data_IF_122985645603
#
_entry.id   IF_122985645603
#
_cell.length_a   1.000
_cell.length_b   1.000
_cell.length_c   1.000
_cell.angle_alpha   90.00
_cell.angle_beta   90.00
_cell.angle_gamma   90.00
#
_symmetry.space_group_name_H-M   'P 1'
#
loop_
_entity.id
_entity.type
_entity.pdbx_description
1 polymer ?
#
# COMPACT_ATOMS: atom_id res chain seq x y z
N UNK A 1 -4.09 -17.39 4.91
CA UNK A 1 -3.51 -16.06 5.44
C UNK A 1 -1.78 -16.20 6.02
N UNK A 2 -2.18 -17.07 7.21
CA UNK A 2 -0.91 -17.56 7.52
C UNK A 2 0.61 -17.85 6.38
N UNK A 3 0.00 -19.09 5.45
CA UNK A 3 0.77 -19.63 4.24
C UNK A 3 1.20 -18.12 3.61
N UNK A 4 0.32 -17.30 3.14
CA UNK A 4 1.16 -16.21 2.47
C UNK A 4 1.80 -15.05 3.40
N UNK A 5 1.96 -14.97 4.71
CA UNK A 5 3.13 -14.21 5.41
C UNK A 5 3.69 -15.37 5.43
N UNK A 6 3.80 -16.22 5.89
CA UNK A 6 5.10 -17.18 5.88
C UNK A 6 5.79 -17.65 4.72
N UNK A 7 5.32 -17.70 3.58
CA UNK A 7 5.71 -18.00 2.47
C UNK A 7 6.29 -16.38 1.92
N UNK A 8 6.09 -14.90 2.60
CA UNK A 8 6.47 -13.84 2.66
C UNK A 8 8.12 -14.12 2.41
N UNK A 9 7.75 -14.19 3.54
CA UNK A 9 9.12 -14.30 4.96
C UNK A 9 9.82 -15.31 4.61
N UNK A 10 9.54 -16.19 4.22
CA UNK A 10 10.44 -17.54 3.73
C UNK A 10 11.11 -17.07 2.41
N UNK A 11 10.36 -16.65 1.24
CA UNK A 11 10.79 -16.31 0.14
C UNK A 11 11.65 -14.69 0.16
N UNK A 12 11.53 -14.09 1.27
CA UNK A 12 12.44 -13.08 1.82
C UNK A 12 13.90 -13.38 2.16
N UNK A 13 13.34 -14.24 2.81
CA UNK A 13 14.89 -14.93 3.81
C UNK A 13 15.58 -15.82 2.97
N UNK A 14 15.15 -16.63 1.99
CA UNK A 14 16.11 -17.37 0.60
C UNK A 14 16.39 -16.28 -0.19
N UNK A 15 15.25 -15.15 -0.38
CA UNK A 15 16.18 -14.15 -1.49
C UNK A 15 17.51 -13.77 -0.61
N UNK A 16 17.86 -13.44 0.44
CA UNK A 16 18.75 -12.53 1.07
C UNK A 16 19.67 -13.64 1.28
N UNK A 17 19.76 -14.65 1.36
CA UNK A 17 20.47 -15.64 1.33
C UNK A 17 21.20 -15.56 -0.07
N UNK A 18 20.63 -15.62 -0.93
CA UNK A 18 20.90 -16.32 -2.49
C UNK A 18 22.06 -14.75 -3.20
N UNK A 19 21.39 -13.79 -2.26
CA UNK A 19 22.24 -12.21 -3.03
C UNK A 19 22.77 -11.83 -2.32
N UNK A 20 24.40 -11.83 -2.01
CA UNK A 20 25.42 -11.19 -0.96
C UNK A 20 25.28 -9.68 -1.91
N UNK A 21 25.09 -9.91 -3.09
CA UNK A 21 25.00 -8.56 -3.66
C UNK A 21 24.33 -7.41 -2.52
N UNK A 22 23.31 -8.45 -1.95
CA UNK A 22 21.95 -6.92 -1.15
C UNK A 22 22.64 -6.91 0.32
N UNK A 23 23.85 -7.37 0.78
CA UNK A 23 24.43 -7.24 2.00
C UNK A 23 25.61 -6.64 1.78
N UNK A 24 26.31 -6.42 0.28
CA UNK A 24 27.02 -5.11 0.15
C UNK A 24 26.38 -4.11 -0.60
N UNK A 25 25.29 -3.99 -1.09
CA UNK A 25 24.53 -3.12 -0.97
C UNK A 25 24.19 -2.10 0.58
N UNK A 26 23.34 -3.13 1.21
CA UNK A 26 23.27 -2.62 2.33
C UNK A 26 24.83 -2.10 3.44
N UNK A 27 26.19 -2.43 3.42
CA UNK A 27 26.89 -2.08 3.52
C UNK A 27 27.41 -0.90 3.22
N UNK A 28 27.64 -0.89 1.77
CA UNK A 28 27.99 0.30 0.80
C UNK A 28 26.90 1.27 0.60
N UNK A 29 25.90 1.02 1.75
CA UNK A 29 24.79 2.40 1.78
C UNK A 29 25.61 3.09 3.07
N UNK A 30 25.21 2.48 3.98
CA UNK A 30 26.17 3.37 5.65
C UNK A 30 26.90 3.97 5.37
N UNK A 31 28.60 3.05 4.34
CA UNK A 31 29.46 3.98 4.21
C UNK A 31 29.59 5.12 3.33
N UNK A 32 28.43 6.02 2.97
CA UNK A 32 28.33 6.94 2.04
C UNK A 32 27.35 7.82 2.67
N UNK A 33 27.35 7.58 4.21
CA UNK A 33 26.33 8.63 4.97
C UNK A 33 26.26 10.50 4.87
N UNK A 34 25.77 10.90 4.06
CA UNK A 34 25.85 12.55 4.11
C UNK A 34 25.04 13.27 4.74
N UNK A 35 25.13 14.48 5.22
CA UNK A 35 24.52 15.17 6.36
C UNK A 35 22.66 15.31 5.32
N UNK A 36 22.79 15.52 4.21
CA UNK A 36 21.42 15.63 3.69
C UNK A 36 20.72 14.11 3.73
N UNK A 37 21.35 13.15 3.89
CA UNK A 37 20.60 11.46 4.34
C UNK A 37 19.82 11.66 5.56
N UNK A 38 21.00 11.76 6.36
CA UNK A 38 20.46 12.18 7.79
C UNK A 38 19.71 13.26 7.91
N UNK A 39 19.26 14.33 7.73
CA UNK A 39 18.46 15.31 7.75
C UNK A 39 16.97 14.50 6.92
N UNK A 40 16.73 14.14 5.90
CA UNK A 40 15.82 13.46 5.39
C UNK A 40 15.65 11.99 6.34
N UNK A 41 16.17 11.41 6.87
CA UNK A 41 15.62 10.37 8.00
C UNK A 41 15.12 10.96 8.78
N UNK A 42 15.43 11.73 9.62
CA UNK A 42 14.87 13.22 11.16
C UNK A 42 14.09 13.41 10.78
N UNK A 43 13.86 14.12 9.33
CA UNK A 43 12.56 14.58 9.31
C UNK A 43 11.04 13.86 8.85
N UNK A 44 11.45 12.62 8.09
CA UNK A 44 10.74 11.29 8.27
C UNK A 44 10.80 10.63 9.46
N UNK A 45 11.34 10.52 10.44
CA UNK A 45 11.57 10.15 11.90
C UNK A 45 10.43 11.16 12.71
N UNK A 46 10.40 12.32 12.48
CA UNK A 46 9.88 13.70 12.95
C UNK A 46 7.95 13.46 12.58
N UNK A 47 8.11 13.27 11.65
CA UNK A 47 6.13 13.01 10.85
C UNK A 47 6.26 11.86 11.20
N UNK A 48 6.78 11.04 11.66
CA UNK A 48 5.97 9.42 12.19
C UNK A 48 5.52 10.47 13.57
N UNK A 49 6.62 10.92 14.26
CA UNK A 49 6.70 11.25 15.98
C UNK A 49 4.78 12.34 16.13
N UNK A 50 5.48 12.93 14.86
CA UNK A 50 4.25 14.02 14.79
C UNK A 50 3.01 13.32 14.69
N UNK A 51 2.45 12.30 13.94
CA UNK A 51 1.57 11.75 13.40
C UNK A 51 0.92 10.82 15.13
N UNK A 52 2.03 10.49 15.37
CA UNK A 52 1.47 9.52 16.23
C UNK A 52 0.96 10.52 17.44
N UNK A 53 1.58 11.38 17.98
CA UNK A 53 0.91 12.51 19.01
C UNK A 53 -0.12 13.18 18.98
N UNK A 54 -0.38 13.77 17.07
CA UNK A 54 -1.52 14.42 16.77
C UNK A 54 -2.63 13.81 16.37
N UNK A 55 -3.59 12.78 17.04
CA UNK A 55 -4.26 12.24 16.28
C UNK A 55 -5.37 12.82 16.00
N UNK A 56 -6.47 12.77 15.45
CA UNK A 56 -7.36 13.55 14.64
C UNK A 56 -8.69 12.29 14.50
N UNK A 57 -9.26 12.74 15.28
CA UNK A 57 -10.55 11.90 15.20
C UNK A 57 -11.57 12.15 13.88
N UNK A 58 -11.76 10.95 13.34
CA UNK A 58 -12.22 11.24 11.73
C UNK A 58 -13.19 10.18 12.17
N UNK A 59 -14.47 10.32 10.87
CA UNK A 59 -16.14 9.28 11.22
C UNK A 59 -15.93 8.44 10.78
N UNK A 60 -14.73 8.01 9.59
CA UNK A 60 -14.28 6.93 8.95
C UNK A 60 -13.75 5.83 9.91
N UNK A 61 -13.08 5.86 10.93
CA UNK A 61 -12.62 5.61 12.21
C UNK A 61 -12.72 4.41 12.68
N UNK A 62 -14.43 4.89 13.47
CA UNK A 62 -15.13 3.91 14.36
C UNK A 62 -15.53 3.10 13.27
N UNK A 63 -16.17 2.97 11.82
CA UNK A 63 -16.07 2.07 11.06
C UNK A 63 -15.12 0.87 10.88
N UNK A 64 -13.60 1.30 10.30
CA UNK A 64 -13.17 0.61 9.68
C UNK A 64 -11.86 -0.64 11.56
N UNK A 65 -12.12 0.84 12.34
CA UNK A 65 -11.08 0.18 13.68
C UNK A 65 -12.63 -0.76 14.13
N UNK A 66 -14.08 -0.50 14.26
CA UNK A 66 -14.62 -0.73 15.20
C UNK A 66 -14.81 -2.46 14.12
N UNK A 67 -14.91 -2.40 12.78
CA UNK A 67 -15.43 -3.90 12.74
C UNK A 67 -14.25 -4.94 12.60
N UNK A 68 -12.72 -4.33 12.55
CA UNK A 68 -11.60 -5.14 13.29
C UNK A 68 -11.92 -5.56 14.46
N UNK A 69 -12.02 -4.25 15.29
CA UNK A 69 -12.26 -5.30 17.04
C UNK A 69 -13.36 -5.85 17.24
N UNK A 70 -14.53 -5.74 16.39
CA UNK A 70 -15.71 -6.74 16.53
C UNK A 70 -15.52 -8.13 15.97
N UNK A 71 -14.58 -8.04 14.72
CA UNK A 71 -13.87 -9.74 14.58
C UNK A 71 -13.33 -10.00 15.38
N UNK A 72 -12.17 -9.47 15.88
CA UNK A 72 -11.51 -9.53 17.05
C UNK A 72 -12.22 -10.78 18.08
N UNK A 73 -13.08 -9.70 18.70
CA UNK A 73 -13.48 -9.89 20.31
C UNK A 73 -14.83 -11.38 19.71
N UNK A 74 -15.44 -11.11 19.01
CA UNK A 74 -16.44 -12.11 18.34
C UNK A 74 -16.19 -13.27 17.92
N UNK A 75 -14.90 -13.55 17.04
CA UNK A 75 -14.50 -14.36 16.22
C UNK A 75 -15.26 -14.40 15.01
N UNK A 76 -15.88 -13.61 14.59
CA UNK A 76 -16.10 -13.51 13.15
C UNK A 76 -16.64 -12.48 12.45
N UNK A 77 -16.22 -13.03 11.20
CA UNK A 77 -16.04 -11.89 10.07
C UNK A 77 -17.61 -11.27 9.80
N UNK A 78 -17.51 -9.71 9.75
CA UNK A 78 -18.30 -8.86 9.70
C UNK A 78 -19.85 -9.82 10.32
N UNK A 79 -20.41 -10.31 11.52
CA UNK A 79 -21.08 -10.87 11.30
C UNK A 79 -22.29 -10.07 12.62
N UNK A 80 -21.67 -8.73 13.10
CA UNK A 80 -22.08 -8.23 13.97
C UNK A 80 -21.61 -6.54 13.18
N UNK A 81 -22.68 -5.31 13.92
CA UNK A 81 -22.62 -4.01 13.74
C UNK A 81 -21.59 -3.75 14.65
N UNK A 82 -19.71 -2.87 13.83
CA UNK A 82 -19.73 -2.29 15.13
C UNK A 82 -19.91 -1.28 15.93
N UNK A 83 -21.11 -0.67 15.56
CA UNK A 83 -21.75 0.18 16.23
C UNK A 83 -23.37 0.13 17.12
N UNK A 84 -23.78 -0.96 16.44
CA UNK A 84 -24.88 -1.58 17.73
C UNK A 84 -24.66 -3.20 18.44
N UNK A 85 -23.37 -4.07 18.00
CA UNK A 85 -23.67 -5.37 18.53
C UNK A 85 -24.16 -6.05 17.83
N UNK A 86 -25.70 -5.53 16.90
CA UNK A 86 -26.49 -6.83 16.97
C UNK A 86 -25.86 -7.64 15.57
N UNK A 87 -26.17 -8.29 14.80
CA UNK A 87 -26.40 -8.93 13.57
C UNK A 87 -26.71 -8.19 12.61
N UNK A 88 -25.80 -7.92 11.47
CA UNK A 88 -26.26 -7.01 10.19
C UNK A 88 -26.16 -8.28 8.62
N UNK A 89 -27.49 -8.05 8.02
CA UNK A 89 -27.72 -8.44 6.90
C UNK A 89 -26.50 -8.11 6.05
N UNK A 90 -26.28 -9.44 5.56
CA UNK A 90 -24.94 -9.39 4.11
C UNK A 90 -24.78 -8.65 3.32
N UNK A 91 -26.54 -8.32 3.18
CA UNK A 91 -26.85 -7.34 2.17
C UNK A 91 -26.44 -5.78 2.25
N UNK A 92 -26.09 -5.73 3.32
CA UNK A 92 -25.33 -4.34 3.82
C UNK A 92 -23.88 -3.98 3.75
N UNK A 93 -23.56 -5.17 3.60
CA UNK A 93 -22.33 -4.84 4.23
C UNK A 93 -21.04 -5.73 3.22
N UNK A 94 -21.81 -5.79 1.80
CA UNK A 94 -21.00 -7.25 0.88
C UNK A 94 -20.16 -5.85 0.18
N UNK A 95 -19.98 -4.77 0.17
CA UNK A 95 -18.79 -4.26 -0.48
C UNK A 95 -17.40 -4.56 0.79
N UNK A 96 -17.83 -4.85 1.71
CA UNK A 96 -16.44 -5.18 3.15
C UNK A 96 -16.34 -6.11 3.30
N UNK A 97 -17.03 -7.05 3.06
CA UNK A 97 -16.93 -8.44 2.60
C UNK A 97 -15.75 -8.79 1.89
N UNK A 98 -15.61 -8.76 0.10
CA UNK A 98 -14.31 -8.57 -0.60
C UNK A 98 -13.04 -7.16 -0.04
N UNK A 99 -13.14 -6.46 0.48
CA UNK A 99 -12.06 -6.17 1.81
C UNK A 99 -11.61 -7.29 2.86
N UNK A 100 -10.57 -7.77 2.83
CA UNK A 100 -10.14 -8.38 3.42
C UNK A 100 -9.08 -7.50 4.66
N UNK A 101 -8.89 -6.56 4.57
CA UNK A 101 -8.40 -5.88 5.34
C UNK A 101 -8.48 -5.64 7.01
N UNK A 102 -9.80 -6.04 7.28
CA UNK A 102 -10.48 -5.59 8.21
C UNK A 102 -10.07 -7.00 9.01
N UNK A 103 -10.54 -7.76 8.21
CA UNK A 103 -10.33 -9.37 8.65
C UNK A 103 -8.40 -9.51 8.89
N UNK A 104 -7.34 -9.11 8.18
CA UNK A 104 -6.46 -9.30 8.38
C UNK A 104 -5.94 -8.68 9.78
N UNK A 105 -6.49 -7.34 9.76
CA UNK A 105 -6.07 -6.07 11.08
C UNK A 105 -6.22 -7.21 12.38
N UNK A 106 -7.97 -7.67 12.28
CA UNK A 106 -8.37 -8.44 13.71
C UNK A 106 -7.37 -9.59 13.57
N UNK A 107 -7.01 -10.68 12.76
CA UNK A 107 -5.98 -11.40 12.78
C UNK A 107 -4.36 -11.18 13.08
N UNK A 108 -3.58 -10.25 12.58
CA UNK A 108 -2.73 -9.62 13.14
C UNK A 108 -2.57 -9.35 14.70
N UNK A 109 -3.72 -8.36 14.91
CA UNK A 109 -4.19 -8.59 16.49
C UNK A 109 -3.89 -9.52 17.11
N UNK A 110 -4.42 -10.44 16.63
CA UNK A 110 -4.85 -11.84 17.76
C UNK A 110 -3.12 -12.30 17.73
N UNK A 111 -2.91 -12.26 16.72
CA UNK A 111 -1.20 -13.50 16.79
C UNK A 111 -0.15 -12.49 17.38
N UNK A 112 -0.42 -11.14 17.29
CA UNK A 112 0.44 -10.29 18.68
C UNK A 112 -0.14 -10.31 19.89
N UNK A 113 -1.16 -10.76 20.30
CA UNK A 113 -1.80 -10.54 21.54
C UNK A 113 -2.31 -8.64 22.17
N UNK A 114 -2.90 -8.20 20.93
CA UNK A 114 -2.71 -6.33 20.44
C UNK A 114 -4.20 -6.12 20.48
N UNK A 115 -4.70 -5.51 21.27
CA UNK A 115 -5.99 -4.78 20.42
C UNK A 115 -5.68 -4.36 19.32
N UNK A 116 -7.13 -5.00 18.36
CA UNK A 116 -6.52 -3.71 17.13
C UNK A 116 -6.78 -2.14 16.95
N UNK A 117 -7.76 -1.53 18.01
CA UNK A 117 -7.50 -0.35 18.07
C UNK A 117 -5.72 0.06 18.24
N UNK A 118 -5.09 -0.57 19.24
CA UNK A 118 -3.80 -0.22 19.63
C UNK A 118 -2.82 -0.43 18.25
N UNK A 119 -3.13 -1.45 17.25
CA UNK A 119 -2.53 -2.11 15.79
C UNK A 119 -2.49 -0.90 15.27
N UNK A 120 -3.70 -0.43 15.08
CA UNK A 120 -4.00 0.54 13.83
C UNK A 120 -3.59 2.00 14.11
N UNK A 121 -3.62 2.76 15.42
CA UNK A 121 -3.49 3.46 15.72
C UNK A 121 -1.90 3.73 16.15
N UNK A 122 -1.41 2.79 16.61
CA UNK A 122 0.02 3.02 17.21
C UNK A 122 0.77 2.57 16.20
N UNK A 123 0.87 0.92 15.63
CA UNK A 123 1.73 0.43 15.28
C UNK A 123 2.29 0.94 13.65
N UNK A 124 0.38 0.20 13.06
CA UNK A 124 0.28 0.45 11.73
C UNK A 124 0.97 1.85 11.11
N UNK A 125 0.25 2.87 11.61
CA UNK A 125 1.08 4.53 11.29
C UNK A 125 2.29 4.25 10.96
N UNK A 126 3.62 3.79 11.78
CA UNK A 126 4.50 3.97 11.61
C UNK A 126 5.82 3.46 10.79
N UNK A 127 4.47 1.76 10.61
CA UNK A 127 4.73 0.72 9.45
C UNK A 127 4.40 1.45 7.98
N UNK A 128 3.03 2.00 7.98
CA UNK A 128 3.05 2.79 6.12
C UNK A 128 3.20 3.66 6.27
N UNK A 129 3.49 4.76 7.46
CA UNK A 129 4.43 6.24 7.03
C UNK A 129 5.97 5.79 6.46
N UNK A 130 6.78 4.93 7.21
CA UNK A 130 7.97 4.22 6.99
C UNK A 130 7.97 3.69 5.49
N UNK A 131 7.00 3.10 4.95
CA UNK A 131 7.18 2.53 3.65
C UNK A 131 6.56 3.24 2.44
N UNK A 132 5.66 4.15 2.98
CA UNK A 132 6.08 5.40 2.10
C UNK A 132 6.54 6.36 1.76
N UNK A 133 7.71 6.82 2.33
CA UNK A 133 8.92 7.01 2.28
C UNK A 133 9.78 6.66 1.77
N UNK A 134 10.17 5.12 2.12
CA UNK A 134 10.68 4.31 1.42
C UNK A 134 10.81 4.19 0.32
N UNK A 135 9.18 3.96 -0.55
CA UNK A 135 8.43 3.91 -1.40
C UNK A 135 9.07 5.18 -2.74
N UNK A 136 8.87 6.18 -1.96
CA UNK A 136 8.99 7.40 -2.28
C UNK A 136 10.45 7.77 -2.70
N UNK A 137 11.11 7.24 -1.94
CA UNK A 137 12.62 7.31 -2.02
C UNK A 137 13.12 6.86 -3.62
N UNK A 138 12.64 6.01 -3.42
CA UNK A 138 12.87 4.78 -4.48
C UNK A 138 12.54 5.10 -5.74
N UNK A 139 11.57 5.51 -5.42
CA UNK A 139 10.79 6.17 -7.12
C UNK A 139 11.56 7.38 -7.77
N UNK A 140 11.84 8.45 -6.60
CA UNK A 140 12.73 9.62 -6.64
C UNK A 140 14.45 8.99 -6.88
N UNK A 141 14.33 8.51 -6.81
CA UNK A 141 16.16 7.46 -6.98
C UNK A 141 16.13 7.27 -8.61
N UNK A 142 15.34 6.26 -8.98
CA UNK A 142 15.02 5.77 -10.38
C UNK A 142 14.74 7.21 -11.35
N UNK A 143 13.86 8.21 -10.65
CA UNK A 143 13.31 9.47 -11.84
C UNK A 143 14.50 10.09 -11.87
N UNK A 144 15.03 10.34 -10.86
CA UNK A 144 16.12 11.93 -10.83
C UNK A 144 18.05 11.17 -11.27
N UNK A 145 17.78 9.78 -10.97
CA UNK A 145 19.11 9.21 -11.11
C UNK A 145 20.25 9.73 -10.27
N UNK A 146 19.71 10.09 -8.84
CA UNK A 146 20.99 11.17 -8.34
C UNK A 146 20.43 10.40 -7.22
N UNK A 147 21.33 10.15 -5.67
CA UNK A 147 20.49 9.40 -4.50
C UNK A 147 20.49 10.88 -3.60
N UNK A 148 21.40 12.16 -3.70
CA UNK A 148 21.18 13.17 -3.18
C UNK A 148 20.13 14.48 -3.55
N UNK A 149 19.50 14.14 -5.04
CA UNK A 149 18.18 14.88 -5.17
C UNK A 149 17.54 14.13 -4.92
N UNK A 150 17.35 12.42 -4.83
CA UNK A 150 16.50 11.90 -4.14
C UNK A 150 16.01 12.22 -2.58
N UNK A 151 17.25 12.63 -2.00
CA UNK A 151 16.84 13.12 -0.39
C UNK A 151 16.35 14.46 -0.07
N UNK A 152 16.89 14.94 -1.37
CA UNK A 152 16.08 16.56 -1.54
C UNK A 152 14.91 16.47 -1.70
N UNK A 153 14.33 15.51 -2.56
CA UNK A 153 12.65 15.07 -3.06
C UNK A 153 12.16 14.75 -1.57
N UNK A 154 12.30 13.60 -0.66
CA UNK A 154 11.93 13.49 0.20
C UNK A 154 11.59 14.40 1.20
N UNK A 155 12.68 15.45 1.71
CA UNK A 155 12.69 16.66 2.32
C UNK A 155 11.96 17.38 2.02
N UNK A 156 11.35 17.70 0.88
CA UNK A 156 10.41 18.32 0.02
C UNK A 156 9.17 17.77 0.00
N UNK A 157 8.67 16.76 0.04
CA UNK A 157 7.72 15.82 -0.10
C UNK A 157 7.33 15.89 1.32
N UNK A 158 7.48 15.92 2.24
CA UNK A 158 7.48 15.72 3.89
C UNK A 158 6.90 17.10 4.27
N UNK A 159 7.50 18.35 3.94
CA UNK A 159 7.45 19.81 3.79
C UNK A 159 6.36 19.46 2.70
N UNK A 160 5.65 19.44 1.80
CA UNK A 160 4.24 19.37 1.93
C UNK A 160 3.16 18.35 2.39
N UNK A 161 3.43 17.44 2.66
CA UNK A 161 2.66 16.16 3.59
C UNK A 161 2.60 17.15 5.01
N UNK A 162 3.03 18.04 5.37
CA UNK A 162 2.82 18.67 6.44
C UNK A 162 2.12 19.84 6.28
N UNK A 163 2.10 20.64 4.91
CA UNK A 163 1.53 21.47 4.55
C UNK A 163 0.26 21.26 4.38
N UNK A 164 0.13 20.30 3.82
CA UNK A 164 -1.28 19.25 3.60
C UNK A 164 -2.26 19.68 4.46
N UNK A 165 -1.64 19.16 5.46
CA UNK A 165 -2.39 19.13 6.86
C UNK A 165 -3.38 20.32 7.43
N UNK A 166 -2.67 21.16 7.02
CA UNK A 166 -3.64 22.35 7.15
C UNK A 166 -5.03 22.71 6.11
N UNK A 167 -4.99 22.57 5.06
CA UNK A 167 -5.83 22.52 4.29
C UNK A 167 -7.08 21.89 4.40
N UNK A 168 -8.05 22.19 4.82
CA UNK A 168 -9.61 21.86 4.78
C UNK A 168 -9.61 21.01 3.57
N UNK A 169 -8.81 20.67 2.40
CA UNK A 169 -9.40 19.63 1.92
C UNK A 169 -9.03 18.19 2.29
N UNK A 170 -9.56 17.68 3.19
CA UNK A 170 -9.96 16.31 3.56
C UNK A 170 -9.76 14.96 2.72
N UNK A 171 -9.40 15.57 1.26
CA UNK A 171 -9.36 14.53 -0.10
C UNK A 171 -8.16 14.35 -0.80
N UNK A 172 -6.82 15.25 -0.18
CA UNK A 172 -5.11 14.54 -0.73
C UNK A 172 -5.14 13.77 0.06
N UNK A 173 -3.95 12.38 -0.55
CA UNK A 173 -3.14 11.44 0.12
C UNK A 173 -2.25 11.56 1.08
N UNK A 174 -2.02 13.28 1.14
CA UNK A 174 -0.58 13.49 1.69
C UNK A 174 -1.68 14.01 3.22
N UNK A 175 -3.04 14.44 3.44
CA UNK A 175 -3.80 14.65 4.52
C UNK A 175 -4.39 13.16 5.47
N UNK A 176 -4.62 12.24 4.01
CA UNK A 176 -4.56 10.92 4.79
C UNK A 176 -3.48 9.83 5.16
N UNK A 177 -2.57 10.23 4.97
CA UNK A 177 -1.13 9.90 5.58
C UNK A 177 -1.27 10.60 7.34
N UNK A 178 -1.32 12.01 7.09
CA UNK A 178 -1.25 11.89 8.69
C UNK A 178 -2.95 11.77 9.01
N UNK A 179 -3.57 11.93 8.93
CA UNK A 179 -5.12 11.99 9.80
C UNK A 179 -5.26 10.55 9.74
N UNK A 180 -5.23 9.90 8.99
CA UNK A 180 -5.48 7.91 8.75
C UNK A 180 -4.46 7.57 8.23
N UNK A 181 -3.50 7.03 8.44
CA UNK A 181 -2.57 6.28 7.72
C UNK A 181 -3.30 4.84 7.31
N UNK A 182 -3.87 4.29 8.53
CA UNK A 182 -4.41 2.84 8.12
C UNK A 182 -5.24 2.41 7.72
N UNK A 183 -6.13 3.93 7.02
CA UNK A 183 -7.33 3.92 6.05
C UNK A 183 -6.16 3.15 4.80
N UNK A 184 -7.94 1.88 4.36
CA UNK A 184 -7.22 1.87 2.99
C UNK A 184 -6.99 2.61 1.96
N UNK A 185 -8.35 3.81 2.10
CA UNK A 185 -7.91 4.54 0.71
C UNK A 185 -5.98 5.14 0.71
N UNK A 186 -5.58 5.67 2.02
CA UNK A 186 -4.52 5.97 2.33
C UNK A 186 -3.62 5.21 2.05
N UNK A 187 -3.32 3.62 2.67
CA UNK A 187 -2.68 2.50 1.84
C UNK A 187 -2.39 2.97 0.68
N UNK A 188 -3.49 2.93 -0.47
CA UNK A 188 -3.73 3.01 -1.55
C UNK A 188 -2.52 4.08 -2.32
N UNK A 189 -3.19 5.56 -1.82
CA UNK A 189 -2.33 6.51 -2.60
C UNK A 189 -0.95 6.75 -2.42
N UNK A 190 -0.52 6.54 -0.99
CA UNK A 190 0.50 6.51 -0.18
C UNK A 190 1.43 5.40 -0.53
N UNK A 191 1.34 4.58 -0.90
CA UNK A 191 2.41 3.29 -0.98
C UNK A 191 2.10 2.66 -2.10
N UNK A 192 0.92 1.99 -2.43
CA UNK A 192 0.53 1.19 -3.29
C UNK A 192 0.43 2.32 -5.03
N UNK A 193 0.24 2.85 -5.08
CA UNK A 193 0.43 4.12 -6.22
C UNK A 193 1.96 4.21 -6.50
N UNK A 194 2.48 4.56 -5.54
CA UNK A 194 4.02 4.91 -5.59
C UNK A 194 4.81 3.48 -6.13
N UNK A 195 4.41 2.47 -5.27
CA UNK A 195 5.11 1.16 -5.67
C UNK A 195 5.11 0.72 -7.27
N UNK A 196 3.67 0.69 -7.88
CA UNK A 196 3.32 0.41 -9.00
C UNK A 196 4.17 1.48 -9.68
N UNK A 197 4.42 2.90 -9.59
CA UNK A 197 4.84 3.25 -10.69
C UNK A 197 6.75 3.31 -10.41
N UNK A 198 6.63 2.98 -9.06
CA UNK A 198 8.44 2.24 -9.32
C UNK A 198 8.61 1.25 -9.77
N UNK A 199 7.94 0.52 -10.29
CA UNK A 199 7.55 -0.98 -10.99
C UNK A 199 7.55 -0.81 -12.13
N UNK A 200 6.82 0.00 -12.41
CA UNK A 200 6.35 0.27 -14.03
C UNK A 200 7.36 0.85 -14.80
N UNK A 201 8.04 1.69 -14.05
CA UNK A 201 9.26 2.53 -14.61
C UNK A 201 10.38 1.48 -14.70
N UNK A 202 10.99 1.15 -13.87
CA UNK A 202 11.70 0.28 -13.56
C UNK A 202 11.92 -0.90 -14.82
N UNK A 203 10.18 -1.97 -15.33
CA UNK A 203 10.08 -2.65 -16.53
C UNK A 203 11.04 -1.69 -17.72
N UNK A 204 10.56 -0.42 -17.53
CA UNK A 204 10.80 0.33 -18.37
C UNK A 204 12.37 0.51 -18.96
N UNK A 205 12.92 0.79 -18.06
CA UNK A 205 14.96 1.27 -18.20
C UNK A 205 15.14 -0.49 -18.23
N UNK A 206 14.68 -1.41 -18.09
CA UNK A 206 15.02 -2.63 -17.92
C UNK A 206 14.93 -3.32 -19.20
N UNK A 207 13.96 -2.62 -20.25
CA UNK A 207 14.01 -3.13 -21.32
C UNK A 207 15.14 -3.82 -22.24
N UNK A 208 15.11 -5.33 -22.22
CA UNK A 208 15.71 -5.82 -22.86
C UNK A 208 16.44 -6.93 -22.42
N UNK A 209 16.18 -6.90 -21.07
CA UNK A 209 16.48 -8.47 -20.06
C UNK A 209 15.28 -8.82 -19.80
N UNK A 210 14.76 -10.16 -20.57
CA UNK A 210 13.26 -10.61 -20.47
C UNK A 210 13.39 -11.05 -19.20
N UNK A 211 14.24 -11.92 -18.12
CA UNK A 211 14.34 -12.12 -16.62
C UNK A 211 13.68 -10.99 -15.81
N UNK A 212 14.47 -9.94 -16.32
CA UNK A 212 13.84 -9.00 -15.09
C UNK A 212 12.58 -8.28 -15.35
N UNK A 213 12.36 -8.16 -16.61
CA UNK A 213 10.72 -7.88 -16.96
C UNK A 213 10.02 -8.54 -16.76
N UNK A 214 10.19 -10.40 -16.58
CA UNK A 214 8.68 -10.77 -16.12
C UNK A 214 9.00 -10.87 -14.86
N UNK A 215 9.67 -10.84 -14.24
CA UNK A 215 9.77 -10.73 -12.51
C UNK A 215 9.05 -9.85 -12.03
N UNK A 216 9.22 -8.37 -12.35
CA UNK A 216 8.99 -7.26 -12.28
C UNK A 216 7.47 -7.39 -12.65
N UNK A 217 6.98 -7.97 -13.30
CA UNK A 217 5.73 -7.94 -13.86
C UNK A 217 4.88 -8.86 -12.81
N UNK A 218 5.94 -10.04 -12.43
CA UNK A 218 5.19 -11.09 -11.21
C UNK A 218 4.77 -9.79 -9.72
N UNK A 219 5.92 -8.92 -9.40
CA UNK A 219 5.76 -7.94 -8.47
C UNK A 219 4.39 -6.83 -8.24
N UNK A 220 4.35 -6.76 -9.71
CA UNK A 220 3.13 -5.83 -9.66
C UNK A 220 1.88 -6.41 -9.67
N UNK A 221 1.95 -7.90 -10.28
CA UNK A 221 0.58 -8.68 -9.49
C UNK A 221 0.36 -8.77 -8.42
N UNK A 222 1.28 -8.65 -7.89
CA UNK A 222 1.49 -8.95 -6.02
C UNK A 222 0.99 -7.60 -5.71
N UNK A 223 1.13 -6.90 -6.28
CA UNK A 223 1.42 -5.30 -5.83
C UNK A 223 -0.59 -5.39 -6.04
N UNK A 224 -1.35 -5.60 -7.10
CA UNK A 224 -2.61 -5.07 -7.13
C UNK A 224 -3.46 -6.49 -6.44
N UNK A 225 -3.22 -8.05 -6.21
CA UNK A 225 -3.55 -8.28 -5.95
C UNK A 225 -3.74 -7.98 -3.81
N UNK A 226 -2.67 -7.01 -3.31
CA UNK A 226 -2.27 -6.55 -2.09
C UNK A 226 -3.55 -4.87 -2.04
N UNK A 227 -3.47 -4.34 -3.39
CA UNK A 227 -4.38 -3.52 -3.56
C UNK A 227 -5.92 -3.87 -3.47
N UNK A 228 -6.09 -5.06 -4.15
CA UNK A 228 -7.32 -5.35 -3.93
C UNK A 228 -8.49 -5.73 -2.58
N UNK A 229 -7.31 -6.47 -1.99
CA UNK A 229 -7.73 -6.73 -0.72
C UNK A 229 -7.85 -5.58 0.73
N UNK A 230 -6.91 -4.57 0.08
CA UNK A 230 -6.96 -3.42 0.99
C UNK A 230 -8.60 -3.12 0.69
N UNK A 231 -8.74 -2.39 -0.69
CA UNK A 231 -9.96 -1.55 -0.86
C UNK A 231 -10.60 -2.06 -2.05
N UNK A 232 -11.75 -2.16 -2.54
CA UNK A 232 -12.00 -1.83 -3.62
C UNK A 232 -12.20 -0.62 -4.51
N UNK A 233 -11.66 0.36 -4.05
CA UNK A 233 -10.67 1.46 -4.68
C UNK A 233 -9.72 1.21 -5.35
N UNK A 234 -8.91 0.26 -4.38
CA UNK A 234 -7.42 -0.23 -4.79
C UNK A 234 -7.87 -1.21 -5.54
N UNK A 235 -8.83 -1.88 -6.10
CA UNK A 235 -8.42 -2.37 -7.17
C UNK A 235 -8.55 -1.85 -8.72
N UNK A 236 -9.37 -0.49 -8.64
CA UNK A 236 -9.71 0.16 -9.65
C UNK A 236 -8.55 1.06 -9.70
N UNK A 237 -8.25 1.72 -8.83
CA UNK A 237 -6.96 2.66 -9.11
C UNK A 237 -5.73 2.20 -9.27
N UNK A 238 -5.35 0.87 -8.85
CA UNK A 238 -3.81 0.36 -9.16
C UNK A 238 -4.36 -0.36 -10.70
N UNK A 239 -5.83 -0.85 -11.35
CA UNK A 239 -5.89 -1.31 -12.80
C UNK A 239 -5.28 0.14 -13.11
N UNK A 240 -6.45 0.62 -13.35
CA UNK A 240 -6.09 2.66 -13.99
C UNK A 240 -5.06 3.06 -14.06
N UNK A 241 -3.90 3.00 -13.08
CA UNK A 241 -3.10 3.60 -13.30
C UNK A 241 -1.82 2.43 -13.89
N UNK A 242 -2.01 1.67 -14.04
CA UNK A 242 -1.14 0.51 -14.53
C UNK A 242 -1.11 0.80 -16.49
N UNK A 243 -2.88 0.51 -16.61
CA UNK A 243 -2.93 0.64 -17.84
C UNK A 243 -2.64 1.77 -18.33
N UNK A 244 -2.57 3.00 -17.73
CA UNK A 244 -2.15 4.08 -18.32
C UNK A 244 -1.13 4.24 -18.27
N UNK A 245 0.00 3.96 -17.59
CA UNK A 245 1.44 3.77 -17.92
C UNK A 245 1.73 2.66 -18.96
N UNK A 246 1.27 1.60 -18.97
CA UNK A 246 1.15 0.67 -20.14
C UNK A 246 0.85 1.38 -21.40
N UNK A 247 -0.31 1.51 -21.48
CA UNK A 247 -0.93 2.54 -23.01
C UNK A 247 0.56 3.70 -23.55
N UNK A 248 0.96 4.41 -22.51
CA UNK A 248 1.70 5.20 -22.40
C UNK A 248 3.18 4.60 -23.46
N UNK A 249 4.20 3.53 -22.71
CA UNK A 249 4.73 2.90 -23.29
C UNK A 249 4.76 2.06 -24.16
N UNK A 250 3.10 1.27 -24.17
CA UNK A 250 2.84 0.62 -25.69
C UNK A 250 3.39 1.86 -26.99
N UNK A 251 2.62 2.86 -27.05
CA UNK A 251 3.08 4.20 -27.95
C UNK A 251 4.14 4.31 -28.09
N UNK A 252 5.07 4.71 -27.41
CA UNK A 252 6.06 4.99 -26.77
C UNK A 252 7.29 4.15 -27.77
N UNK A 253 7.34 3.05 -27.58
CA UNK A 253 8.06 1.76 -27.32
C UNK A 253 7.54 1.10 -28.32
N UNK A 254 6.26 1.44 -29.60
CA UNK A 254 5.86 0.87 -30.75
C UNK A 254 5.70 -1.24 -29.96
N UNK A 255 5.41 -1.16 -28.58
CA UNK A 255 5.85 -3.05 -28.29
C UNK A 255 4.31 -3.03 -27.82
N UNK A 256 3.54 -4.29 -28.57
CA UNK A 256 2.45 -4.88 -27.63
C UNK A 256 2.73 -5.78 -26.54
N UNK A 257 3.69 -6.20 -26.39
CA UNK A 257 4.28 -7.28 -25.28
C UNK A 257 3.83 -6.54 -23.75
N UNK A 258 3.89 -5.38 -23.58
CA UNK A 258 3.46 -4.55 -22.35
C UNK A 258 2.06 -4.70 -21.85
N UNK A 259 0.83 -4.63 -23.20
CA UNK A 259 -0.49 -5.43 -23.03
C UNK A 259 -0.75 -6.89 -22.34
N UNK A 260 0.32 -7.78 -22.46
CA UNK A 260 0.46 -8.99 -21.79
C UNK A 260 0.75 -8.60 -20.31
N UNK A 261 1.67 -8.25 -20.30
CA UNK A 261 2.28 -8.22 -18.58
C UNK A 261 0.96 -7.54 -17.93
N UNK A 262 0.56 -5.98 -18.78
CA UNK A 262 -1.05 -5.61 -17.97
C UNK A 262 -1.98 -6.66 -17.90
N UNK A 263 -2.21 -7.06 -18.64
CA UNK A 263 -3.33 -8.15 -19.14
C UNK A 263 -3.02 -9.46 -17.31
N UNK A 264 -1.95 -10.02 -17.29
CA UNK A 264 -1.53 -10.91 -16.25
C UNK A 264 -1.43 -10.07 -15.50
N UNK A 265 -1.11 -9.53 -14.66
CA UNK A 265 -0.36 -8.43 -13.75
C UNK A 265 -1.87 -8.13 -12.86
N UNK A 266 -3.13 -7.49 -14.00
CA UNK A 266 -4.10 -7.19 -13.87
C UNK A 266 -5.52 -7.89 -13.03
N UNK A 267 -5.37 -9.02 -13.28
CA UNK A 267 -6.18 -10.38 -13.40
C UNK A 267 -6.69 -10.26 -11.84
N UNK A 268 -5.86 -10.37 -10.64
CA UNK A 268 -6.58 -10.10 -9.19
C UNK A 268 -7.54 -8.94 -9.04
N UNK A 269 -7.20 -7.59 -9.90
CA UNK A 269 -8.20 -6.29 -9.39
C UNK A 269 -9.15 -6.29 -10.42
N UNK A 270 -9.00 -7.30 -11.74
CA UNK A 270 -9.83 -7.45 -12.56
C UNK A 270 -10.75 -8.22 -12.00
N UNK A 271 -10.65 -9.52 -11.79
CA UNK A 271 -11.53 -10.54 -11.04
C UNK A 271 -12.36 -10.03 -9.49
N UNK A 272 -12.09 -9.02 -9.13
CA UNK A 272 -12.50 -8.84 -7.87
C UNK A 272 -13.39 -7.52 -8.20
N UNK A 273 -13.32 -6.62 -9.13
CA UNK A 273 -14.07 -5.83 -10.00
C UNK A 273 -15.42 -6.45 -10.22
N UNK A 274 -14.78 -7.49 -11.82
CA UNK A 274 -16.01 -8.45 -12.23
C UNK A 274 -16.96 -9.12 -11.15
N UNK A 275 -16.65 -9.44 -10.05
CA UNK A 275 -17.04 -9.79 -8.96
C UNK A 275 -18.07 -9.03 -8.32
N UNK A 276 -17.86 -7.89 -7.77
CA UNK A 276 -18.33 -6.59 -7.77
C UNK A 276 -19.57 -6.58 -8.38
N UNK A 277 -19.22 -6.28 -9.75
CA UNK A 277 -20.54 -5.78 -10.69
C UNK A 277 -21.33 -6.74 -10.70
N UNK A 278 -20.84 -8.17 -10.55
CA UNK A 278 -21.69 -9.35 -10.46
C UNK A 278 -22.94 -9.50 -9.37
N UNK A 279 -22.31 -8.71 -8.03
CA UNK A 279 -23.31 -8.77 -6.92
C UNK A 279 -23.65 -8.07 -7.20
N UNK A 280 -23.35 -6.19 -7.57
CA UNK A 280 -24.78 -5.40 -8.06
C UNK A 280 -25.84 -5.64 -8.72
N UNK A 281 -25.37 -6.28 -9.60
CA UNK A 281 -26.72 -7.09 -10.94
C UNK A 281 -27.44 -8.10 -10.26
N UNK A 282 -27.03 -8.76 -9.24
CA UNK A 282 -27.94 -10.06 -8.30
C UNK A 282 -29.07 -8.83 -7.29
N UNK A 283 -28.66 -7.66 -7.23
CA UNK A 283 -29.64 -6.94 -6.35
C UNK A 283 -28.77 -6.37 -5.06
N UNK A 284 -27.60 -7.24 -4.76
CA UNK A 284 -26.97 -6.52 -3.68
C UNK A 284 -26.56 -5.41 -3.51
N UNK A 285 -27.01 -4.34 -2.56
CA UNK A 285 -26.97 -2.83 -2.66
C UNK A 285 -25.65 -2.67 -1.96
N UNK A 286 -24.97 -1.80 -2.62
CA UNK A 286 -23.18 -1.22 -2.33
C UNK A 286 -23.34 -0.18 -1.58
#
# INVERSE_FOLDING_TARGET
>A
MLLFIVAGIVTGIAYGKKNKNLHDGLTGYFTDIRVHHVIAVCVCVAYIIFTLVYQREYTDDSLFVGMASTAYSTDTLIRFSPFTGRQIELSYVAKYILSGYHAYMASVSAIFGMQPVVMMHNVLPVIIIAMHYIVCYGLASVILKNKKSADYAIIFLTIIDLFSMYNRFELTTSAWLFTGPWYGKSIIGNVIIPVLWYYLIRIMDEDGNAKSTKRMWGLVAVVHTAAALISTYGSIASATVTLCITVYYMIKNRRLSYALGFVISSVPSIALMSFMLYMQYMGVKW
#
